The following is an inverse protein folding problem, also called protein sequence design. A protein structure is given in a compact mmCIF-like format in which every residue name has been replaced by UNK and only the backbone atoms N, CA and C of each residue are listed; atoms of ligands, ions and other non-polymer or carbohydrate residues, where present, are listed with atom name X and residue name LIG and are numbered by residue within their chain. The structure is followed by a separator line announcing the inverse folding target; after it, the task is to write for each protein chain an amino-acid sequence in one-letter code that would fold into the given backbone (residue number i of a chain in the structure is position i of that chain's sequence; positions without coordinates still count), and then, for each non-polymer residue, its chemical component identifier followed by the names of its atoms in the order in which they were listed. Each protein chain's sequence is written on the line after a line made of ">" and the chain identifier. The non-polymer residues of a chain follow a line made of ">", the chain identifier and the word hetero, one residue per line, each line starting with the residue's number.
data_IF_597417809091
#
_entry.id   IF_597417809091
#
_cell.length_a   1.000
_cell.length_b   1.000
_cell.length_c   1.000
_cell.angle_alpha   90.00
_cell.angle_beta   90.00
_cell.angle_gamma   90.00
#
_symmetry.space_group_name_H-M   'P 1'
#
loop_
_entity.id
_entity.type
_entity.pdbx_description
1 polymer ?
#
# COMPACT_ATOMS: atom_id res chain seq x y z
N UNK A 1 -3.31 -24.19 -11.42
CA UNK A 1 -2.96 -23.14 -9.78
C UNK A 1 -4.65 -22.80 -10.04
N UNK A 2 -5.08 -22.62 -8.96
CA UNK A 2 -6.57 -22.36 -8.76
C UNK A 2 -6.64 -20.52 -8.89
N UNK A 3 -7.11 -20.25 -9.84
CA UNK A 3 -7.30 -19.11 -10.49
C UNK A 3 -7.75 -18.03 -9.33
N UNK A 4 -7.65 -17.27 -8.57
CA UNK A 4 -8.47 -16.36 -7.88
C UNK A 4 -9.48 -15.74 -8.40
N UNK A 5 -10.70 -15.49 -8.00
CA UNK A 5 -11.70 -14.65 -8.53
C UNK A 5 -11.59 -13.49 -7.39
N UNK A 6 -11.57 -12.04 -8.32
CA UNK A 6 -11.72 -11.36 -7.90
C UNK A 6 -13.18 -10.44 -7.82
N UNK A 7 -13.51 -9.39 -6.77
CA UNK A 7 -14.92 -9.19 -6.30
C UNK A 7 -14.81 -7.59 -6.25
N UNK A 8 -16.15 -6.77 -6.67
CA UNK A 8 -15.84 -5.50 -5.76
C UNK A 8 -16.49 -5.96 -4.43
N UNK A 9 -15.89 -5.61 -3.61
CA UNK A 9 -16.13 -5.18 -2.00
C UNK A 9 -17.53 -4.07 -2.17
N UNK A 10 -18.46 -4.02 -1.19
CA UNK A 10 -19.28 -3.63 -0.37
C UNK A 10 -19.15 -3.08 0.96
N UNK A 11 -19.91 -2.41 1.40
CA UNK A 11 -19.51 -1.67 2.88
C UNK A 11 -20.27 -2.66 4.06
N UNK A 12 -20.28 -3.66 3.64
CA UNK A 12 -20.72 -5.01 4.35
C UNK A 12 -19.56 -5.53 4.70
N UNK A 13 -18.28 -5.15 4.00
CA UNK A 13 -17.27 -5.97 3.77
C UNK A 13 -16.24 -5.18 5.36
N UNK A 14 -16.65 -3.72 5.83
CA UNK A 14 -15.38 -2.69 6.18
C UNK A 14 -15.09 -3.40 7.30
N UNK A 15 -15.71 -4.50 8.36
CA UNK A 15 -15.05 -4.97 9.01
C UNK A 15 -14.08 -6.05 9.11
N UNK A 16 -14.41 -6.82 7.94
CA UNK A 16 -13.38 -7.70 7.67
C UNK A 16 -12.25 -7.17 7.05
N UNK A 17 -12.04 -6.07 6.23
CA UNK A 17 -11.23 -4.80 5.60
C UNK A 17 -10.63 -4.26 6.99
N UNK A 18 -11.24 -4.26 7.80
CA UNK A 18 -10.63 -3.49 9.33
C UNK A 18 -9.35 -4.66 10.04
N UNK A 19 -9.64 -6.04 10.27
CA UNK A 19 -10.03 -7.08 10.43
C UNK A 19 -8.57 -7.44 9.86
N UNK A 20 -8.32 -7.25 8.65
CA UNK A 20 -7.37 -8.11 7.39
C UNK A 20 -5.88 -6.94 7.53
N UNK A 21 -6.35 -5.45 7.79
CA UNK A 21 -5.49 -4.52 7.69
C UNK A 21 -4.62 -4.62 9.08
N UNK A 22 -5.39 -4.98 10.39
CA UNK A 22 -4.92 -4.93 11.90
C UNK A 22 -4.06 -5.98 11.99
N UNK A 23 -3.86 -6.89 10.53
CA UNK A 23 -2.89 -8.02 10.88
C UNK A 23 -1.62 -8.21 10.74
N UNK A 24 -1.44 -6.63 9.94
CA UNK A 24 0.04 -5.97 10.07
C UNK A 24 1.29 -7.01 9.21
N UNK A 25 2.26 -6.85 9.71
CA UNK A 25 3.20 -7.04 8.66
C UNK A 25 4.71 -7.49 9.77
N UNK A 26 5.53 -8.39 9.51
CA UNK A 26 6.44 -8.70 10.13
C UNK A 26 7.91 -8.25 9.19
N UNK A 27 8.74 -7.28 10.01
CA UNK A 27 10.11 -7.09 8.86
C UNK A 27 11.03 -7.73 9.47
N UNK A 28 12.32 -7.73 8.82
CA UNK A 28 14.01 -7.82 9.52
C UNK A 28 14.21 -6.77 8.94
N UNK A 29 14.10 -5.89 7.87
CA UNK A 29 14.51 -4.66 7.50
C UNK A 29 14.07 -3.38 7.36
N UNK A 30 14.43 -2.17 7.60
CA UNK A 30 13.57 -1.22 7.32
C UNK A 30 14.65 -0.15 6.44
N UNK A 31 14.44 1.02 5.88
CA UNK A 31 14.68 1.90 4.90
C UNK A 31 15.20 3.06 6.35
N UNK A 32 16.72 3.00 6.59
CA UNK A 32 16.57 4.58 7.21
C UNK A 32 16.78 5.63 6.42
N UNK A 33 16.30 6.59 6.62
CA UNK A 33 16.03 8.04 5.89
C UNK A 33 16.95 9.00 6.34
N UNK A 34 17.59 9.78 5.71
CA UNK A 34 18.60 10.90 5.85
C UNK A 34 18.45 11.74 4.89
N UNK A 35 18.35 13.22 5.44
CA UNK A 35 18.34 14.18 4.48
C UNK A 35 19.69 15.18 4.90
N UNK A 36 20.22 16.07 3.38
CA UNK A 36 20.79 17.42 3.70
C UNK A 36 20.58 18.36 3.24
N UNK A 37 20.60 19.50 2.94
CA UNK A 37 19.98 20.64 2.26
C UNK A 37 20.86 21.89 2.44
N UNK A 38 21.15 22.42 1.29
CA UNK A 38 21.48 23.63 1.56
C UNK A 38 21.04 24.29 0.20
N UNK A 39 21.29 25.38 -0.17
CA UNK A 39 21.28 26.19 -1.03
C UNK A 39 21.20 25.97 -2.77
N UNK A 40 21.97 25.04 -2.83
CA UNK A 40 22.88 24.66 -3.91
C UNK A 40 22.01 23.38 -4.41
N UNK A 41 22.03 22.49 -3.01
CA UNK A 41 21.41 21.11 -2.85
C UNK A 41 21.15 20.36 -2.10
N UNK A 42 19.96 19.61 -2.02
CA UNK A 42 18.80 19.07 -1.13
C UNK A 42 18.88 17.56 -1.79
N UNK A 43 19.50 16.80 -1.04
CA UNK A 43 19.94 15.58 -0.95
C UNK A 43 18.79 14.56 0.20
N UNK A 44 18.19 13.22 -0.32
CA UNK A 44 17.25 12.08 0.86
C UNK A 44 17.87 11.05 0.03
N UNK A 45 18.41 10.30 1.43
CA UNK A 45 19.08 9.01 0.83
C UNK A 45 18.02 7.84 1.71
N UNK A 46 18.11 6.68 1.12
CA UNK A 46 17.31 5.52 1.93
C UNK A 46 18.10 4.58 2.21
N UNK A 47 18.78 4.26 3.15
CA UNK A 47 19.73 2.81 2.88
C UNK A 47 18.73 1.80 3.58
N UNK A 48 19.14 0.75 3.18
CA UNK A 48 17.94 -0.46 3.74
C UNK A 48 19.67 -0.80 4.76
N UNK A 49 18.89 -1.41 6.28
CA UNK A 49 19.19 -1.24 7.26
C UNK A 49 18.98 -2.97 7.84
N UNK A 50 19.61 -4.02 8.01
CA UNK A 50 19.36 -5.06 8.48
C UNK A 50 18.73 -4.97 10.35
N UNK A 51 17.52 -5.14 10.66
CA UNK A 51 17.55 -5.10 12.39
C UNK A 51 17.81 -6.25 12.72
N UNK A 52 18.42 -6.22 14.26
CA UNK A 52 19.06 -7.24 15.29
C UNK A 52 17.75 -8.35 15.47
N UNK A 53 16.54 -8.29 15.30
CA UNK A 53 15.72 -9.22 15.36
C UNK A 53 14.73 -8.61 14.50
N UNK A 54 13.82 -9.54 13.77
CA UNK A 54 12.28 -9.11 13.11
C UNK A 54 10.92 -8.69 14.03
N UNK A 55 10.71 -7.24 13.35
CA UNK A 55 9.99 -6.53 14.13
C UNK A 55 8.27 -6.71 13.66
N UNK A 56 7.23 -6.97 14.45
CA UNK A 56 5.68 -7.05 14.04
C UNK A 56 5.17 -5.83 13.95
N UNK A 57 4.70 -5.02 13.31
CA UNK A 57 4.24 -3.87 13.08
C UNK A 57 2.37 -3.83 12.84
N UNK A 58 1.91 -3.26 13.45
CA UNK A 58 0.33 -3.37 13.46
C UNK A 58 -0.07 -2.03 13.57
N UNK A 59 -1.01 -1.90 12.65
CA UNK A 59 -1.81 -0.71 12.19
C UNK A 59 -3.08 -0.82 12.44
N UNK A 60 -4.11 -0.62 13.43
CA UNK A 60 -6.05 -0.35 13.38
C UNK A 60 -6.55 0.85 12.76
N UNK A 61 -7.13 0.61 11.76
CA UNK A 61 -7.85 1.51 10.97
C UNK A 61 -8.76 2.13 11.75
N UNK A 62 -9.09 3.40 12.25
CA UNK A 62 -9.60 4.49 12.95
C UNK A 62 -10.76 4.72 12.08
N UNK A 63 -12.06 5.90 13.01
CA UNK A 63 -13.05 5.41 12.65
C UNK A 63 -13.11 6.73 11.25
N UNK A 64 -11.83 7.42 11.04
CA UNK A 64 -11.27 8.36 9.85
C UNK A 64 -10.97 7.31 8.64
N UNK A 65 -10.05 6.47 8.71
CA UNK A 65 -9.96 5.64 8.08
C UNK A 65 -11.27 5.11 7.48
N UNK A 66 -12.48 3.95 8.14
CA UNK A 66 -13.20 3.83 8.12
C UNK A 66 -14.37 4.74 6.77
N UNK A 67 -14.66 5.84 7.13
CA UNK A 67 -15.18 7.18 6.39
C UNK A 67 -14.64 6.64 4.89
N UNK A 68 -13.11 6.41 4.68
CA UNK A 68 -12.71 6.71 3.63
C UNK A 68 -13.05 5.73 2.67
N UNK A 69 -12.58 4.05 3.88
CA UNK A 69 -13.42 2.66 3.17
C UNK A 69 -14.64 2.64 2.45
N UNK A 70 -15.63 2.89 3.57
CA UNK A 70 -16.71 3.41 3.01
C UNK A 70 -17.21 4.00 1.71
N UNK A 71 -16.40 5.30 1.56
CA UNK A 71 -16.88 6.31 0.48
C UNK A 71 -15.76 5.46 -0.83
N UNK A 72 -14.82 4.98 -0.61
CA UNK A 72 -14.65 3.97 -2.11
C UNK A 72 -15.62 2.60 -2.25
N UNK A 73 -15.99 2.23 -1.61
CA UNK A 73 -17.02 0.84 -1.36
C UNK A 73 -17.82 1.21 -1.99
N UNK A 74 -18.41 2.78 -2.16
CA UNK A 74 -19.79 2.97 -2.33
C UNK A 74 -19.43 3.23 -3.90
N UNK A 75 -17.95 4.08 -4.71
CA UNK A 75 -17.90 3.84 -5.53
C UNK A 75 -17.25 2.78 -6.14
N UNK A 76 -17.62 1.80 -5.76
CA UNK A 76 -17.37 0.27 -6.34
C UNK A 76 -15.82 0.05 -7.01
N UNK A 77 -14.75 1.15 -5.95
CA UNK A 77 -13.53 0.92 -6.48
C UNK A 77 -12.51 0.10 -4.94
N UNK A 78 -13.30 -0.56 -4.73
CA UNK A 78 -12.67 -1.76 -3.47
C UNK A 78 -12.90 -3.23 -4.53
N UNK A 79 -11.78 -4.06 -4.30
CA UNK A 79 -11.49 -5.41 -5.04
C UNK A 79 -11.37 -5.95 -3.99
N UNK A 80 -11.69 -7.14 -3.65
CA UNK A 80 -11.29 -8.51 -2.77
C UNK A 80 -11.11 -9.80 -3.57
N UNK A 81 -11.06 -10.56 -2.70
CA UNK A 81 -10.68 -12.03 -3.21
C UNK A 81 -11.06 -12.86 -1.67
N UNK A 82 -11.60 -13.85 -2.06
CA UNK A 82 -12.30 -14.96 -0.94
C UNK A 82 -11.68 -16.61 -0.97
N UNK A 83 -11.70 -16.97 0.04
CA UNK A 83 -10.77 -18.02 0.47
C UNK A 83 -12.05 -19.04 1.26
N UNK A 84 -12.77 -19.66 1.02
CA UNK A 84 -13.75 -20.24 1.86
C UNK A 84 -15.11 -19.45 2.93
N UNK A 85 -15.43 -18.30 1.74
CA UNK A 85 -15.78 -16.80 2.55
C UNK A 85 -15.40 -16.18 3.18
N UNK A 86 -14.00 -16.71 3.05
CA UNK A 86 -13.04 -15.37 4.01
C UNK A 86 -12.71 -14.60 3.08
N UNK A 87 -12.68 -13.35 3.51
CA UNK A 87 -11.72 -12.31 2.60
C UNK A 87 -10.21 -12.31 3.34
N UNK A 88 -9.63 -12.58 2.20
CA UNK A 88 -8.11 -12.88 2.37
C UNK A 88 -7.22 -11.71 1.60
N UNK A 89 -7.91 -10.93 0.77
CA UNK A 89 -6.84 -10.11 -0.07
C UNK A 89 -7.81 -8.57 -0.49
N UNK A 90 -7.45 -7.60 -0.23
CA UNK A 90 -8.16 -6.62 -0.47
C UNK A 90 -6.85 -5.20 -1.23
N UNK A 91 -7.79 -4.69 -2.18
CA UNK A 91 -7.05 -3.43 -2.40
C UNK A 91 -8.10 -2.55 -2.86
N UNK A 92 -8.26 -1.30 -2.11
CA UNK A 92 -8.88 -0.36 -1.86
C UNK A 92 -8.90 1.16 -2.73
N UNK A 93 -9.32 1.50 -3.88
CA UNK A 93 -8.65 2.77 -4.57
C UNK A 93 -9.67 3.61 -4.87
N UNK A 94 -8.98 4.58 -5.17
CA UNK A 94 -9.72 6.07 -6.11
C UNK A 94 -8.95 6.66 -6.88
N UNK A 95 -9.89 7.13 -7.59
CA UNK A 95 -9.33 8.31 -8.67
C UNK A 95 -8.47 9.73 -8.53
N UNK A 96 -8.08 10.29 -9.23
CA UNK A 96 -7.36 11.45 -8.88
C UNK A 96 -7.52 11.96 -10.53
N UNK A 97 -8.53 13.12 -10.45
CA UNK A 97 -9.05 12.60 -12.41
C UNK A 97 -7.84 13.80 -12.27
N UNK A 98 -7.65 14.96 -11.79
CA UNK A 98 -6.92 16.08 -12.22
C UNK A 98 -5.37 15.66 -12.79
N UNK A 99 -4.89 14.37 -12.55
CA UNK A 99 -3.72 14.08 -12.85
C UNK A 99 -3.38 12.84 -13.83
N UNK A 100 -5.15 12.25 -13.90
CA UNK A 100 -5.31 10.81 -14.01
C UNK A 100 -4.08 9.94 -13.42
N UNK A 101 -4.21 9.84 -12.09
CA UNK A 101 -3.61 9.00 -10.82
C UNK A 101 -4.60 8.14 -10.17
N UNK A 102 -4.75 6.94 -10.02
CA UNK A 102 -5.14 5.78 -9.45
C UNK A 102 -4.60 5.73 -8.46
N UNK A 103 -4.76 6.09 -6.65
CA UNK A 103 -4.19 5.81 -5.55
C UNK A 103 -5.01 4.69 -5.27
N UNK A 104 -4.25 3.66 -4.69
CA UNK A 104 -4.30 2.48 -3.83
C UNK A 104 -3.91 3.20 -2.72
N UNK A 105 -5.16 2.98 -2.14
CA UNK A 105 -5.16 3.62 -0.09
C UNK A 105 -4.72 2.24 0.81
N UNK A 106 -5.55 1.08 0.34
CA UNK A 106 -5.21 -0.11 1.08
C UNK A 106 -4.90 -1.09 0.27
N UNK A 107 -3.96 -2.27 0.33
CA UNK A 107 -3.46 -3.24 -0.18
C UNK A 107 -3.00 -4.02 1.20
N UNK A 108 -4.04 -5.27 0.60
CA UNK A 108 -3.13 -6.44 2.06
C UNK A 108 -3.77 -7.80 1.27
N UNK A 109 -2.74 -8.44 2.35
CA UNK A 109 -2.97 -10.14 1.71
C UNK A 109 -2.80 -10.98 2.82
N UNK A 110 -3.65 -11.47 3.46
CA UNK A 110 -4.13 -12.34 4.69
C UNK A 110 -2.41 -13.25 4.72
N UNK A 111 -1.98 -13.16 6.32
CA UNK A 111 -0.39 -14.02 6.77
C UNK A 111 -0.25 -15.02 6.15
N UNK A 112 -1.45 -15.90 6.09
CA UNK A 112 -1.35 -17.46 5.41
C UNK A 112 -1.23 -17.65 4.32
N UNK A 113 -1.94 -16.52 2.82
CA UNK A 113 -2.09 -16.56 1.51
C UNK A 113 -0.73 -15.85 0.85
N UNK A 114 0.13 -15.19 1.66
CA UNK A 114 1.61 -14.82 1.05
C UNK A 114 2.18 -15.45 0.52
N UNK A 115 2.87 -14.58 -0.65
CA UNK A 115 3.77 -16.01 -1.17
C UNK A 115 3.08 -16.75 -2.43
N UNK A 116 1.50 -16.97 -2.81
CA UNK A 116 1.25 -17.88 -3.30
C UNK A 116 0.42 -16.93 -4.73
N UNK A 117 1.01 -15.65 -4.69
CA UNK A 117 0.79 -14.69 -6.36
C UNK A 117 -0.79 -14.32 -6.16
N UNK A 118 -1.71 -14.22 -4.81
CA UNK A 118 -2.64 -13.66 -4.72
C UNK A 118 -2.23 -12.00 -5.17
N UNK A 119 -1.62 -11.35 -4.34
CA UNK A 119 -1.43 -10.23 -4.46
C UNK A 119 -1.05 -9.28 -5.59
N UNK A 120 -0.12 -10.02 -6.36
CA UNK A 120 0.33 -10.17 -8.31
C UNK A 120 -1.33 -10.28 -8.89
N UNK A 121 -1.64 -11.24 -8.97
CA UNK A 121 -3.13 -11.19 -9.35
C UNK A 121 -4.06 -10.01 -9.03
N UNK A 122 -4.47 -9.92 -7.85
CA UNK A 122 -4.93 -7.98 -7.26
C UNK A 122 -4.64 -6.91 -8.09
N UNK A 123 -3.20 -7.04 -8.17
CA UNK A 123 -2.93 -6.18 -8.10
C UNK A 123 -2.69 -5.78 -9.47
N UNK A 124 -2.41 -6.89 -10.38
CA UNK A 124 -2.85 -6.83 -11.78
C UNK A 124 -4.19 -6.41 -12.58
N UNK A 125 -5.34 -6.72 -11.58
CA UNK A 125 -6.24 -6.55 -11.93
C UNK A 125 -6.87 -4.74 -11.43
N UNK A 126 -6.04 -4.69 -10.65
CA UNK A 126 -6.70 -2.77 -10.84
C UNK A 126 -5.68 -2.48 -11.71
N UNK A 127 -4.36 -2.91 -11.98
CA UNK A 127 -3.94 -2.11 -13.65
C UNK A 127 -4.95 -2.33 -14.65
N UNK A 128 -5.05 -3.05 -14.67
CA UNK A 128 -6.98 -3.46 -15.45
C UNK A 128 -7.41 -2.06 -15.60
N UNK A 129 -8.21 -2.25 -14.25
CA UNK A 129 -9.44 -1.02 -14.03
C UNK A 129 -8.64 0.10 -14.44
N UNK A 130 -7.48 0.48 -13.75
CA UNK A 130 -6.68 1.78 -14.03
C UNK A 130 -6.54 2.36 -15.56
N UNK A 131 -6.54 1.27 -16.37
CA UNK A 131 -5.77 1.39 -18.07
C UNK A 131 -7.26 1.85 -18.19
N UNK A 132 -8.39 0.57 -18.14
CA UNK A 132 -9.60 1.37 -18.84
C UNK A 132 -10.32 2.68 -18.41
N UNK A 133 -9.84 2.99 -17.24
CA UNK A 133 -10.37 4.72 -16.89
C UNK A 133 -9.13 5.31 -17.30
N UNK A 134 -8.51 4.97 -18.33
CA UNK A 134 -7.68 5.89 -18.62
C UNK A 134 -6.14 6.77 -17.34
N UNK A 135 -6.06 6.12 -16.90
CA UNK A 135 -5.37 6.83 -15.50
C UNK A 135 -3.72 6.67 -16.40
N UNK A 136 -3.00 7.20 -16.60
CA UNK A 136 -1.83 7.77 -16.67
C UNK A 136 -0.50 6.75 -15.40
N UNK A 137 -1.30 6.51 -14.38
CA UNK A 137 -0.21 5.84 -13.49
C UNK A 137 -1.37 5.52 -12.49
N UNK A 138 -0.31 4.31 -11.48
CA UNK A 138 -1.32 4.06 -10.06
C UNK A 138 0.47 4.95 -8.75
N UNK A 139 -0.23 4.94 -7.83
CA UNK A 139 0.45 5.01 -6.80
C UNK A 139 -0.46 4.92 -5.59
N UNK A 140 0.79 4.19 -4.44
CA UNK A 140 0.56 4.14 -3.45
C UNK A 140 1.67 4.61 -2.30
N UNK A 141 1.05 4.85 -0.89
CA UNK A 141 1.96 5.16 0.24
C UNK A 141 2.41 3.65 0.49
N UNK A 142 3.85 3.86 0.95
CA UNK A 142 3.54 3.04 2.45
C UNK A 142 5.26 3.18 3.23
N UNK A 143 5.00 2.84 4.52
CA UNK A 143 6.03 3.08 5.32
C UNK A 143 7.53 2.76 5.04
N UNK A 144 8.72 3.68 5.37
CA UNK A 144 9.97 3.27 5.11
C UNK A 144 10.49 1.80 6.03
N UNK A 145 9.42 1.29 6.79
CA UNK A 145 9.91 0.25 7.81
C UNK A 145 8.97 -1.34 7.09
N UNK A 146 8.45 -0.76 6.24
CA UNK A 146 7.56 -1.81 5.50
C UNK A 146 8.51 -2.29 4.33
N UNK A 147 9.17 -2.79 4.59
CA UNK A 147 10.51 -3.58 2.95
C UNK A 147 9.50 -4.43 2.47
N UNK A 148 8.79 -5.72 3.28
CA UNK A 148 7.80 -6.79 2.47
C UNK A 148 7.03 -6.01 1.39
N UNK A 149 5.81 -4.48 2.06
CA UNK A 149 5.71 -4.47 0.95
C UNK A 149 6.28 -3.60 -0.27
N UNK A 150 7.45 -2.70 0.14
CA UNK A 150 8.19 -2.47 -1.21
C UNK A 150 8.78 -3.36 -1.37
N UNK A 151 8.83 -4.18 -1.51
CA UNK A 151 9.80 -5.18 -2.53
C UNK A 151 8.42 -5.98 -3.20
N UNK A 152 7.47 -6.52 -2.82
CA UNK A 152 6.60 -6.72 -3.56
C UNK A 152 5.66 -5.46 -4.64
N UNK A 153 5.96 -4.52 -4.23
CA UNK A 153 5.39 -3.12 -4.94
C UNK A 153 6.59 -3.26 -6.44
N UNK A 154 7.62 -3.56 -5.93
CA UNK A 154 8.49 -3.16 -7.34
C UNK A 154 8.47 -4.55 -8.10
N UNK A 155 8.42 -5.58 -7.33
CA UNK A 155 8.09 -6.93 -8.27
C UNK A 155 6.80 -7.18 -8.94
N UNK A 156 5.98 -5.83 -9.03
CA UNK A 156 4.78 -5.36 -9.53
C UNK A 156 4.58 -4.22 -10.13
N UNK A 157 6.22 -3.86 -10.44
CA UNK A 157 6.36 -2.54 -11.49
C UNK A 157 6.06 -1.51 -11.19
N UNK A 158 6.01 -1.15 -9.48
CA UNK A 158 6.03 0.33 -8.85
C UNK A 158 7.84 0.51 -8.87
N UNK A 159 7.63 1.82 -8.41
CA UNK A 159 9.21 2.35 -8.69
C UNK A 159 8.88 3.76 -7.48
N UNK A 160 9.96 3.86 -6.40
CA UNK A 160 10.12 4.99 -5.50
C UNK A 160 9.99 6.24 -6.24
N UNK A 161 8.88 6.99 -6.09
CA UNK A 161 9.07 8.26 -6.90
C UNK A 161 8.81 9.54 -6.19
N UNK A 162 8.64 9.09 -4.24
CA UNK A 162 8.23 10.35 -3.96
C UNK A 162 8.46 9.92 -2.55
N UNK A 163 8.47 10.93 -1.76
CA UNK A 163 8.84 10.95 0.38
C UNK A 163 8.77 12.04 0.55
N UNK A 164 7.89 11.34 1.09
CA UNK A 164 7.34 12.86 2.50
C UNK A 164 7.79 12.60 4.00
N UNK A 165 8.58 13.70 4.43
CA UNK A 165 9.60 13.59 5.77
C UNK A 165 9.11 13.98 6.90
N UNK A 166 7.70 14.15 6.54
CA UNK A 166 6.45 14.40 7.35
C UNK A 166 5.05 14.76 7.48
N UNK A 167 5.07 13.17 6.89
CA UNK A 167 3.51 13.14 6.07
C UNK A 167 2.15 12.45 7.59
N UNK A 168 3.04 11.80 8.32
CA UNK A 168 2.46 11.37 9.59
C UNK A 168 2.31 12.57 10.62
N UNK A 169 3.80 12.84 10.88
CA UNK A 169 4.04 13.54 12.14
C UNK A 169 5.11 14.09 11.54
N UNK A 170 5.47 15.67 12.50
CA UNK A 170 6.77 16.32 11.62
C UNK A 170 7.84 15.98 13.10
N UNK A 171 7.84 14.93 13.71
CA UNK A 171 8.92 13.86 14.30
C UNK A 171 9.32 12.49 13.58
N UNK A 172 8.46 12.57 12.06
CA UNK A 172 8.97 11.22 11.02
C UNK A 172 10.78 10.87 10.58
N UNK A 173 11.08 11.66 11.23
CA UNK A 173 12.60 11.62 10.42
C UNK A 173 13.63 11.20 11.50
N UNK A 174 13.34 11.22 12.77
CA UNK A 174 13.91 11.04 14.31
C UNK A 174 14.20 9.58 13.92
N UNK A 175 15.29 8.89 14.64
CA UNK A 175 15.83 7.50 14.82
C UNK A 175 14.52 6.74 15.21
N UNK A 176 13.80 5.93 14.28
CA UNK A 176 13.07 5.25 14.46
C UNK A 176 11.83 5.86 13.90
N UNK A 177 11.37 6.55 13.51
CA UNK A 177 10.15 7.50 13.05
C UNK A 177 9.74 6.48 11.78
N UNK A 178 8.35 6.69 11.09
CA UNK A 178 8.12 6.34 10.22
C UNK A 178 7.97 7.60 8.98
N UNK A 179 8.27 7.08 8.09
CA UNK A 179 8.57 8.29 6.81
C UNK A 179 7.90 7.85 5.73
N UNK A 180 6.94 8.38 4.83
CA UNK A 180 6.37 7.96 3.88
C UNK A 180 6.48 7.69 2.50
N UNK A 181 6.59 6.92 2.04
CA UNK A 181 7.55 6.52 0.55
C UNK A 181 6.01 6.12 -0.44
N UNK A 182 6.40 7.29 -1.38
CA UNK A 182 5.31 7.20 -2.44
C UNK A 182 5.72 6.05 -3.60
N UNK A 183 5.18 5.30 -4.05
CA UNK A 183 5.82 4.61 -4.87
C UNK A 183 4.60 4.61 -5.74
N UNK A 184 5.11 4.56 -7.53
CA UNK A 184 4.27 4.79 -8.37
C UNK A 184 4.40 3.72 -10.00
N UNK A 185 3.28 3.22 -10.29
CA UNK A 185 3.57 2.44 -11.27
C UNK A 185 3.33 2.87 -12.56
N UNK A 186 3.77 3.48 -13.68
CA UNK A 186 3.54 4.07 -14.67
C UNK A 186 2.48 3.01 -15.51
N UNK A 187 1.43 3.18 -16.10
CA UNK A 187 0.59 2.59 -16.89
C UNK A 187 0.70 2.67 -18.48
N UNK A 188 1.58 3.33 -19.19
CA UNK A 188 1.65 3.57 -20.39
C UNK A 188 2.25 2.40 -21.22
#
# INVERSE_FOLDING_TARGET
>A
MSEWVVQVLTVAHVPQIVALVAAGYETRERYVVSKQESEGETAVWLRLEMLPAPVTRHWTPDEAAEVIYRRILRDEMGFGMFADGRLVAIALTEEQPWNRTLWVWEFHVAPDYRGQGIGRQLMSHVAGVARTLGMRTMVCETQNWNVPAIRFYRAVGFALEGIDLSYYTNEDLQPGGDVALFMKRRLE
#
